data_IF_246386264811
#
_entry.id   IF_246386264811
#
_cell.length_a   1.000
_cell.length_b   1.000
_cell.length_c   1.000
_cell.angle_alpha   90.00
_cell.angle_beta   90.00
_cell.angle_gamma   90.00
#
_symmetry.space_group_name_H-M   'P 1'
#
loop_
_entity.id
_entity.type
_entity.pdbx_description
1 polymer ?
#
# COMPACT_ATOMS: atom_id res chain seq x y z
N UNK A 1 -16.77 18.72 -15.29
CA UNK A 1 -15.56 18.54 -15.11
C UNK A 1 -14.54 18.94 -16.54
N UNK A 2 -14.86 18.10 -17.24
CA UNK A 2 -14.71 18.23 -18.62
C UNK A 2 -15.01 20.13 -19.65
N UNK A 3 -16.43 20.42 -19.31
CA UNK A 3 -16.93 21.51 -19.70
C UNK A 3 -15.93 22.80 -19.16
N UNK A 4 -15.41 22.54 -17.74
CA UNK A 4 -14.54 23.72 -17.42
C UNK A 4 -13.19 23.85 -17.89
N UNK A 5 -12.81 22.39 -18.26
CA UNK A 5 -11.36 22.48 -18.65
C UNK A 5 -11.34 22.76 -20.70
N UNK A 6 -12.92 22.63 -21.11
CA UNK A 6 -13.01 22.59 -22.83
C UNK A 6 -13.92 23.79 -22.84
N UNK A 7 -14.39 24.61 -22.21
CA UNK A 7 -14.63 25.83 -22.33
C UNK A 7 -14.53 26.40 -21.46
N UNK A 8 -13.81 28.45 -21.66
CA UNK A 8 -13.05 29.85 -21.01
C UNK A 8 -14.72 29.56 -19.91
N UNK A 9 -14.89 28.93 -19.04
CA UNK A 9 -15.81 29.20 -17.89
C UNK A 9 -14.85 28.79 -16.58
N UNK A 10 -13.97 29.87 -16.09
CA UNK A 10 -13.06 30.14 -14.84
C UNK A 10 -13.96 30.04 -13.90
N UNK A 11 -15.27 29.75 -13.73
CA UNK A 11 -15.95 29.98 -12.35
C UNK A 11 -16.69 28.62 -11.95
N UNK A 12 -16.04 29.08 -10.74
CA UNK A 12 -16.46 27.67 -10.06
C UNK A 12 -18.32 27.54 -9.88
N UNK A 13 -18.96 26.72 -9.92
CA UNK A 13 -20.39 26.17 -9.22
C UNK A 13 -20.61 26.87 -7.94
N UNK A 14 -21.62 27.65 -8.13
CA UNK A 14 -21.87 28.11 -6.57
C UNK A 14 -21.72 27.43 -5.56
N UNK A 15 -22.10 26.00 -5.18
CA UNK A 15 -21.54 25.20 -4.50
C UNK A 15 -20.96 24.12 -4.64
N UNK A 16 -19.47 24.31 -4.87
CA UNK A 16 -18.71 22.70 -5.17
C UNK A 16 -18.83 22.07 -4.22
N UNK A 17 -18.98 20.14 -5.30
CA UNK A 17 -18.71 19.86 -4.27
C UNK A 17 -17.08 19.56 -2.79
N UNK A 18 -17.83 19.37 -1.77
CA UNK A 18 -16.96 19.37 -1.06
C UNK A 18 -16.41 17.85 -0.06
N UNK A 19 -17.45 17.01 -0.34
CA UNK A 19 -17.22 15.88 0.58
C UNK A 19 -16.51 15.13 0.51
N UNK A 20 -15.27 15.31 -0.82
CA UNK A 20 -13.89 14.43 -0.97
C UNK A 20 -12.67 14.74 -0.09
N UNK A 21 -12.98 16.37 0.34
CA UNK A 21 -11.87 17.01 1.14
C UNK A 21 -11.55 16.75 2.66
N UNK A 22 -10.36 16.52 2.99
CA UNK A 22 -10.09 16.28 4.37
C UNK A 22 -10.42 18.06 5.38
N UNK A 23 -10.40 17.40 6.37
CA UNK A 23 -10.66 18.67 7.29
C UNK A 23 -9.85 19.97 7.07
N UNK A 24 -8.42 19.66 6.74
CA UNK A 24 -7.56 20.38 6.36
C UNK A 24 -7.76 21.15 5.43
N UNK A 25 -8.03 20.60 4.04
CA UNK A 25 -8.24 21.00 3.25
C UNK A 25 -9.61 21.98 2.98
N UNK A 26 -10.89 22.05 3.59
CA UNK A 26 -11.95 22.44 3.70
C UNK A 26 -11.45 23.58 4.36
N UNK A 27 -10.64 23.62 5.41
CA UNK A 27 -10.11 24.79 5.90
C UNK A 27 -9.48 26.20 5.03
N UNK A 28 -8.80 25.21 4.34
CA UNK A 28 -8.15 25.77 3.18
C UNK A 28 -9.20 26.80 1.91
N UNK A 29 -10.13 25.66 1.40
CA UNK A 29 -10.56 26.37 0.67
C UNK A 29 -11.95 27.19 1.25
N UNK A 30 -12.35 27.42 2.50
CA UNK A 30 -13.24 28.36 2.60
C UNK A 30 -14.31 27.84 3.55
N UNK A 31 -14.78 28.31 4.30
CA UNK A 31 -16.26 27.76 5.30
C UNK A 31 -17.68 27.74 3.90
N UNK A 32 -18.32 26.56 4.81
CA UNK A 32 -19.65 26.12 4.02
C UNK A 32 -20.05 27.43 3.80
N UNK A 33 -20.61 27.31 2.68
CA UNK A 33 -21.71 28.78 2.27
C UNK A 33 -21.21 30.18 2.22
N UNK A 34 -19.46 30.07 2.14
CA UNK A 34 -18.64 31.17 1.90
C UNK A 34 -18.24 31.22 1.11
N UNK A 35 -17.64 32.48 0.44
CA UNK A 35 -17.03 32.43 -0.75
C UNK A 35 -15.91 31.56 -1.01
N UNK A 36 -15.65 30.52 -2.37
CA UNK A 36 -14.70 29.82 -2.45
C UNK A 36 -13.08 30.42 -2.83
N UNK A 37 -12.16 30.15 -2.80
CA UNK A 37 -10.96 30.07 -3.30
C UNK A 37 -10.20 29.19 -4.48
N UNK A 38 -10.79 29.83 -5.58
CA UNK A 38 -10.86 29.21 -6.94
C UNK A 38 -9.40 28.27 -6.97
N UNK A 39 -8.36 28.74 -6.73
CA UNK A 39 -7.46 28.08 -6.71
C UNK A 39 -6.83 27.20 -5.59
N UNK A 40 -7.68 27.42 -4.25
CA UNK A 40 -7.63 26.78 -3.36
C UNK A 40 -8.01 25.04 -3.08
N UNK A 41 -9.30 25.64 -4.22
CA UNK A 41 -10.07 24.22 -4.19
C UNK A 41 -9.45 23.71 -5.92
N UNK A 42 -9.14 23.93 -6.78
CA UNK A 42 -8.18 23.27 -7.72
C UNK A 42 -6.98 22.52 -7.11
N UNK A 43 -6.35 23.07 -6.54
CA UNK A 43 -4.97 22.58 -5.80
C UNK A 43 -5.63 21.11 -4.31
N UNK A 44 -6.57 21.33 -4.21
CA UNK A 44 -6.96 20.15 -3.35
C UNK A 44 -7.79 18.89 -4.57
N UNK A 45 -8.70 19.22 -5.05
CA UNK A 45 -8.90 18.62 -5.98
C UNK A 45 -8.10 17.19 -7.03
N UNK A 46 -6.80 18.37 -7.15
CA UNK A 46 -5.51 17.74 -7.99
C UNK A 46 -4.72 16.71 -6.52
N UNK A 47 -4.65 17.24 -5.59
CA UNK A 47 -3.62 16.67 -4.17
C UNK A 47 -4.93 15.36 -4.06
N UNK A 48 -6.12 15.76 -3.86
CA UNK A 48 -7.03 14.49 -3.59
C UNK A 48 -7.06 13.26 -4.83
N UNK A 49 -7.30 13.94 -5.84
CA UNK A 49 -7.06 12.95 -6.94
C UNK A 49 -5.80 12.17 -7.05
N UNK A 50 -4.65 12.72 -6.63
CA UNK A 50 -3.71 12.34 -7.06
C UNK A 50 -3.43 10.93 -5.79
N UNK A 51 -4.08 11.12 -4.75
CA UNK A 51 -3.84 10.39 -3.37
C UNK A 51 -4.61 9.38 -3.69
N UNK A 52 -5.84 9.50 -4.50
CA UNK A 52 -7.07 8.20 -4.64
C UNK A 52 -6.28 7.19 -5.68
N UNK A 53 -5.73 8.16 -6.64
CA UNK A 53 -4.60 7.15 -7.12
C UNK A 53 -3.96 6.64 -6.92
N UNK A 54 -3.04 7.25 -6.00
CA UNK A 54 -2.03 6.23 -5.16
C UNK A 54 -2.34 4.88 -4.18
N UNK A 55 -3.57 5.35 -3.75
CA UNK A 55 -4.37 4.30 -3.21
C UNK A 55 -4.67 2.95 -3.48
N UNK A 56 -5.32 3.53 -5.07
CA UNK A 56 -6.22 2.75 -6.08
C UNK A 56 -7.44 2.89 -5.84
N UNK A 57 -7.88 3.48 -4.76
CA UNK A 57 -9.68 4.12 -4.63
C UNK A 57 -10.04 4.81 -6.38
N UNK A 58 -9.38 5.30 -6.53
CA UNK A 58 -9.77 6.13 -7.90
C UNK A 58 -8.57 5.04 -9.28
N UNK A 59 -9.30 4.67 -10.49
CA UNK A 59 -8.59 3.64 -10.98
C UNK A 59 -8.71 4.18 -12.90
N UNK A 60 -8.06 4.46 -13.41
CA UNK A 60 -7.93 4.93 -15.07
C UNK A 60 -7.79 4.14 -16.11
N UNK A 61 -8.63 3.44 -16.71
CA UNK A 61 -9.12 1.98 -17.79
C UNK A 61 -8.06 1.92 -18.31
N UNK A 62 -7.09 2.99 -19.12
CA UNK A 62 -6.52 3.08 -20.12
C UNK A 62 -4.82 3.45 -19.85
N UNK A 63 -4.52 3.74 -18.07
CA UNK A 63 -3.15 3.87 -18.01
C UNK A 63 -2.72 2.49 -17.33
N UNK A 64 -1.50 2.46 -17.62
CA UNK A 64 -0.54 0.96 -17.16
C UNK A 64 -0.29 1.43 -15.87
N UNK A 65 0.03 2.82 -15.19
CA UNK A 65 0.43 3.07 -13.77
C UNK A 65 -0.98 3.30 -12.81
N UNK A 66 -1.95 3.21 -13.06
CA UNK A 66 -3.50 3.53 -12.49
C UNK A 66 -4.64 3.06 -13.03
N UNK A 67 -3.91 1.82 -13.47
CA UNK A 67 -5.66 0.85 -13.89
C UNK A 67 -5.56 0.36 -13.02
N UNK A 68 -7.03 -0.55 -13.32
CA UNK A 68 -8.07 -1.10 -12.12
C UNK A 68 -7.14 -2.55 -11.56
N UNK A 69 -7.07 -2.92 -10.59
CA UNK A 69 -6.64 -4.03 -10.00
C UNK A 69 -7.26 -5.06 -10.57
N UNK A 70 -8.00 -4.86 -10.91
CA UNK A 70 -9.50 -6.02 -11.55
C UNK A 70 -8.86 -6.97 -12.67
N UNK A 71 -8.06 -5.62 -13.76
CA UNK A 71 -7.69 -5.98 -14.79
C UNK A 71 -6.53 -6.05 -15.34
N UNK A 72 -5.84 -6.98 -13.93
CA UNK A 72 -4.98 -7.68 -13.80
C UNK A 72 -5.08 -8.99 -13.15
N UNK A 73 -6.57 -9.19 -12.87
CA UNK A 73 -6.77 -10.42 -12.35
C UNK A 73 -7.47 -11.35 -13.25
N UNK A 74 -7.60 -12.42 -12.65
CA UNK A 74 -8.21 -13.28 -13.58
C UNK A 74 -9.67 -13.59 -13.81
N UNK A 75 -10.32 -13.43 -14.41
CA UNK A 75 -12.20 -12.50 -14.52
C UNK A 75 -12.58 -13.83 -14.00
N UNK A 76 -13.67 -13.47 -13.35
CA UNK A 76 -13.94 -14.44 -12.46
C UNK A 76 -15.02 -15.65 -13.08
N UNK A 77 -15.07 -15.35 -14.37
CA UNK A 77 -15.59 -16.41 -15.13
C UNK A 77 -14.71 -17.25 -16.08
N UNK A 78 -13.73 -16.75 -15.70
CA UNK A 78 -12.66 -17.99 -16.41
C UNK A 78 -12.05 -18.94 -15.03
N UNK A 79 -11.68 -18.25 -14.00
CA UNK A 79 -10.74 -18.98 -13.03
C UNK A 79 -11.63 -20.02 -12.93
N UNK A 80 -12.81 -20.35 -12.74
CA UNK A 80 -13.37 -22.08 -13.06
C UNK A 80 -12.55 -23.12 -13.68
N UNK A 81 -12.21 -22.50 -15.32
CA UNK A 81 -11.37 -23.40 -15.76
C UNK A 81 -9.80 -23.15 -15.78
N UNK A 82 -9.34 -22.42 -14.92
CA UNK A 82 -8.36 -22.24 -14.97
C UNK A 82 -7.25 -22.99 -13.60
N UNK A 83 -8.31 -22.83 -13.13
CA UNK A 83 -7.62 -22.93 -11.10
C UNK A 83 -7.32 -24.45 -11.25
N UNK A 84 -7.80 -25.41 -11.17
CA UNK A 84 -6.78 -26.80 -11.30
C UNK A 84 -5.31 -26.45 -11.68
N UNK A 85 -5.03 -25.89 -12.71
CA UNK A 85 -3.80 -26.18 -13.18
C UNK A 85 -3.14 -24.84 -12.74
N UNK A 86 -3.46 -23.36 -12.29
CA UNK A 86 -2.95 -22.83 -11.82
C UNK A 86 -2.37 -23.10 -10.50
N UNK A 87 -3.81 -23.71 -9.32
CA UNK A 87 -2.90 -24.55 -7.75
C UNK A 87 -2.23 -25.60 -8.60
N UNK A 88 -2.00 -26.38 -9.69
CA UNK A 88 -1.14 -27.46 -10.07
C UNK A 88 0.14 -27.02 -9.77
N UNK A 89 0.22 -25.78 -10.79
CA UNK A 89 1.82 -25.14 -10.66
C UNK A 89 2.38 -23.62 -10.07
N UNK A 90 1.77 -23.39 -9.06
CA UNK A 90 1.64 -22.94 -7.73
C UNK A 90 2.15 -23.99 -6.48
N UNK A 91 1.66 -25.11 -6.21
CA UNK A 91 2.29 -26.33 -5.43
C UNK A 91 0.52 -26.14 -4.34
N UNK A 92 0.07 -25.40 -4.75
CA UNK A 92 -1.32 -25.72 -4.32
C UNK A 92 -2.25 -26.13 -3.72
N UNK A 93 -3.28 -26.83 -3.22
CA UNK A 93 -4.13 -27.58 -2.86
C UNK A 93 -5.40 -27.05 -3.40
N UNK A 94 -6.12 -28.20 -4.17
CA UNK A 94 -6.75 -27.64 -5.53
C UNK A 94 -8.19 -27.24 -4.80
N UNK A 95 -8.31 -27.86 -3.34
CA UNK A 95 -9.31 -27.44 -2.71
C UNK A 95 -8.82 -26.39 -1.65
N UNK A 96 -9.71 -25.58 -1.60
CA UNK A 96 -9.37 -24.04 -0.01
C UNK A 96 -9.29 -24.42 0.41
N UNK A 97 -10.13 -25.09 1.39
CA UNK A 97 -10.32 -25.63 3.12
C UNK A 97 -8.95 -26.35 3.40
N UNK A 98 -8.58 -27.16 2.22
CA UNK A 98 -7.68 -28.28 2.92
C UNK A 98 -5.91 -27.06 2.83
N UNK A 99 -6.17 -25.86 2.05
CA UNK A 99 -5.27 -25.06 2.24
C UNK A 99 -4.90 -24.19 3.78
N UNK A 100 -6.75 -23.71 3.89
CA UNK A 100 -6.93 -23.16 5.54
C UNK A 100 -6.93 -24.29 6.38
N UNK A 101 -6.79 -25.03 6.55
CA UNK A 101 -6.90 -26.01 7.30
C UNK A 101 -5.03 -26.10 7.62
N UNK A 102 -4.10 -26.44 6.86
CA UNK A 102 -2.62 -26.54 6.38
C UNK A 102 -2.30 -25.31 7.41
N UNK A 103 -2.63 -24.34 6.94
CA UNK A 103 -2.21 -22.72 7.57
C UNK A 103 -2.24 -22.59 8.35
N UNK A 104 -3.59 -23.01 9.29
CA UNK A 104 -4.12 -22.74 10.48
C UNK A 104 -3.44 -23.93 11.48
N UNK A 105 -2.95 -25.28 10.67
CA UNK A 105 -2.08 -26.26 11.71
C UNK A 105 -0.76 -25.73 11.52
N UNK A 106 -0.46 -24.93 11.03
CA UNK A 106 0.89 -24.22 10.94
C UNK A 106 1.23 -23.56 12.09
N UNK A 107 0.18 -22.63 11.81
CA UNK A 107 0.10 -21.32 12.90
C UNK A 107 -0.44 -22.24 14.36
N UNK A 108 -0.92 -22.85 14.31
CA UNK A 108 -1.12 -23.51 16.17
C UNK A 108 0.26 -23.99 16.29
N UNK A 109 1.16 -24.85 15.22
CA UNK A 109 2.33 -25.42 15.43
C UNK A 109 3.38 -24.19 15.91
N UNK A 110 3.13 -23.03 15.66
CA UNK A 110 4.16 -22.10 15.77
C UNK A 110 3.85 -21.27 17.04
N UNK A 111 1.94 -21.07 17.37
CA UNK A 111 2.02 -20.72 18.86
C UNK A 111 2.72 -21.03 20.26
N UNK A 112 3.45 -22.19 20.48
CA UNK A 112 4.04 -22.65 21.34
C UNK A 112 5.58 -22.39 21.69
N UNK A 113 5.87 -22.09 20.36
CA UNK A 113 7.05 -21.91 19.99
C UNK A 113 7.49 -19.99 20.49
N UNK A 114 6.25 -19.45 20.13
CA UNK A 114 6.04 -17.73 20.01
C UNK A 114 5.70 -17.55 22.11
N UNK A 115 4.82 -18.51 22.23
CA UNK A 115 4.63 -18.47 23.87
C UNK A 115 6.06 -18.66 24.63
N UNK A 116 6.90 -19.30 24.45
CA UNK A 116 8.27 -19.73 24.85
C UNK A 116 8.82 -18.27 24.41
N UNK A 117 9.42 -17.70 23.17
CA UNK A 117 9.62 -16.66 23.22
C UNK A 117 9.10 -15.15 24.10
N UNK A 118 8.04 -15.26 24.15
CA UNK A 118 7.16 -14.25 24.99
C UNK A 118 7.54 -14.34 26.53
N UNK A 119 7.95 -15.89 26.70
CA UNK A 119 7.74 -15.80 28.57
C UNK A 119 9.49 -15.66 28.71
N UNK A 120 10.51 -16.19 27.52
CA UNK A 120 11.70 -16.09 27.91
C UNK A 120 11.95 -14.23 28.21
N UNK A 121 11.54 -13.75 27.44
CA UNK A 121 11.40 -12.24 27.48
C UNK A 121 12.91 -11.57 26.68
N UNK A 122 12.67 -10.37 25.86
CA UNK A 122 13.64 -10.19 25.12
C UNK A 122 13.36 -8.91 24.01
N UNK A 123 13.52 -9.43 22.71
CA UNK A 123 13.26 -8.80 21.83
C UNK A 123 11.72 -8.84 21.47
N UNK A 124 11.17 -10.00 21.43
CA UNK A 124 9.75 -10.05 21.19
C UNK A 124 8.88 -9.81 22.64
N UNK A 125 7.90 -8.96 22.80
CA UNK A 125 6.88 -9.23 23.85
C UNK A 125 5.60 -8.36 23.73
N UNK A 126 4.57 -8.64 24.30
CA UNK A 126 3.69 -8.28 24.05
C UNK A 126 3.46 -6.74 25.34
N UNK A 127 3.10 -6.03 25.40
CA UNK A 127 2.59 -4.63 25.96
C UNK A 127 1.60 -5.05 26.31
N UNK A 128 0.90 -3.89 27.95
CA UNK A 128 -0.29 -3.76 28.15
C UNK A 128 -1.44 -3.86 27.97
N UNK A 129 -1.74 -3.28 26.23
CA UNK A 129 -2.42 -3.29 25.51
C UNK A 129 -2.88 -4.53 24.48
N UNK A 130 -1.74 -5.56 24.50
CA UNK A 130 -1.61 -6.69 24.00
C UNK A 130 -1.17 -6.52 22.41
N UNK A 131 -0.79 -5.64 22.29
CA UNK A 131 0.11 -5.42 21.29
C UNK A 131 1.82 -5.84 20.96
N UNK A 132 1.88 -6.67 19.88
CA UNK A 132 2.96 -7.13 19.74
C UNK A 132 4.38 -6.11 19.42
N UNK A 133 5.18 -6.00 20.27
CA UNK A 133 6.08 -5.50 20.23
C UNK A 133 7.68 -6.18 19.61
N UNK A 134 7.76 -5.65 18.53
CA UNK A 134 9.55 -6.23 18.12
C UNK A 134 10.43 -5.27 18.19
N UNK A 135 11.36 -5.56 19.17
CA UNK A 135 12.15 -4.78 19.25
C UNK A 135 13.70 -4.76 18.20
N UNK A 136 13.71 -3.38 17.18
CA UNK A 136 14.76 -3.65 15.88
C UNK A 136 16.02 -4.12 16.90
N UNK A 137 16.35 -5.31 15.96
CA UNK A 137 17.30 -5.66 15.78
C UNK A 137 18.68 -4.89 15.81
N UNK A 138 19.69 -4.77 16.79
CA UNK A 138 21.08 -4.12 16.75
C UNK A 138 21.55 -4.85 15.46
N UNK A 139 21.82 -3.81 14.79
CA UNK A 139 22.50 -4.07 13.36
C UNK A 139 23.74 -5.08 14.04
N UNK A 140 23.84 -6.20 13.23
CA UNK A 140 25.21 -6.90 13.34
C UNK A 140 26.28 -6.09 13.06
N UNK A 141 27.31 -6.04 13.38
CA UNK A 141 28.69 -5.23 12.89
C UNK A 141 28.94 -6.07 11.92
N UNK A 142 29.39 -4.95 11.11
CA UNK A 142 29.16 -5.22 9.45
C UNK A 142 30.94 -5.81 9.18
N UNK A 143 31.16 -7.27 8.86
CA UNK A 143 32.00 -8.01 9.16
C UNK A 143 33.50 -7.69 8.34
N UNK A 144 34.76 -7.33 9.04
CA UNK A 144 35.56 -6.42 8.06
C UNK A 144 36.07 -7.20 6.79
N UNK A 145 35.58 -8.51 6.21
CA UNK A 145 35.79 -8.74 4.92
C UNK A 145 34.43 -8.02 4.15
N UNK A 146 33.46 -7.29 4.50
CA UNK A 146 31.98 -7.05 3.60
C UNK A 146 32.72 -5.37 3.50
N UNK A 147 33.59 -4.83 4.59
CA UNK A 147 33.71 -3.72 4.51
C UNK A 147 35.13 -3.60 3.76
N UNK A 148 36.02 -4.65 3.60
CA UNK A 148 36.95 -4.40 2.27
C UNK A 148 36.66 -5.12 1.29
N UNK A 149 35.61 -5.54 1.08
CA UNK A 149 34.92 -6.12 -0.62
C UNK A 149 34.42 -4.52 -0.96
N UNK A 150 33.63 -3.52 -0.17
CA UNK A 150 33.10 -2.65 -0.88
C UNK A 150 34.30 -1.45 -1.07
N UNK A 151 35.18 -1.48 -0.45
CA UNK A 151 36.37 -0.45 -0.82
C UNK A 151 37.15 -1.38 -2.05
N UNK A 152 36.80 -2.41 -1.94
CA UNK A 152 37.52 -3.26 -3.66
C UNK A 152 36.68 -3.20 -5.10
N UNK A 153 35.70 -2.94 -4.55
CA UNK A 153 34.27 -2.56 -5.82
C UNK A 153 34.29 -1.33 -5.85
N UNK A 154 34.00 -0.38 -4.93
CA UNK A 154 34.80 1.25 -5.18
C UNK A 154 35.52 1.38 -5.96
N UNK A 155 36.53 1.45 -5.62
CA UNK A 155 37.64 1.80 -6.60
C UNK A 155 37.53 1.24 -7.77
N UNK A 156 36.98 0.37 -8.02
CA UNK A 156 36.53 -0.55 -9.45
C UNK A 156 35.56 0.22 -10.43
N UNK A 157 34.32 1.19 -9.77
CA UNK A 157 33.51 1.86 -10.06
C UNK A 157 34.10 3.19 -10.82
N UNK A 158 33.92 3.81 -11.72
CA UNK A 158 34.32 5.19 -12.21
C UNK A 158 33.58 6.14 -11.82
N UNK A 159 32.55 6.24 -10.95
CA UNK A 159 31.47 7.50 -10.65
C UNK A 159 30.74 7.26 -9.06
N UNK A 160 31.87 6.73 -8.43
CA UNK A 160 32.05 6.75 -6.35
C UNK A 160 33.01 7.29 -6.43
N UNK A 161 32.84 8.61 -6.41
CA UNK A 161 33.89 9.74 -5.32
C UNK A 161 33.46 11.05 -5.79
#
# INVERSE_FOLDING_TARGET
>A
MRDLLTGGRRQLPPQPPRAFLSATWQAFVGTVGGPVSVPAYALSVLATLRERLRSGDVYVRHSRKYASLDSYLIAPARWPALRADACAQLGLPAVPVQRLEEHLHELEGHLPRMEQILQAGGDIRLNEQGELVVTLLAAAEVPASAVQLTEQVGRRLPWWN
#
